data_IF_921936050941
#
_entry.id   IF_921936050941
#
_cell.length_a   1.000
_cell.length_b   1.000
_cell.length_c   1.000
_cell.angle_alpha   90.00
_cell.angle_beta   90.00
_cell.angle_gamma   90.00
#
_symmetry.space_group_name_H-M   'P 1'
#
loop_
_entity.id
_entity.type
_entity.pdbx_description
1 polymer ?
#
# COMPACT_ATOMS: atom_id res chain seq x y z
N UNK A 1 7.76 12.75 12.82
CA UNK A 1 7.93 11.84 13.62
C UNK A 1 7.05 10.47 12.56
N UNK A 2 8.06 9.21 12.43
CA UNK A 2 7.42 7.95 11.14
C UNK A 2 7.14 6.74 12.83
N UNK A 3 5.81 6.65 12.84
CA UNK A 3 5.92 5.55 13.78
C UNK A 3 5.46 4.20 13.50
N UNK A 4 5.48 3.72 12.01
CA UNK A 4 5.79 2.53 11.52
C UNK A 4 5.67 2.28 9.95
N UNK A 5 6.20 1.30 9.15
CA UNK A 5 6.43 1.41 8.04
C UNK A 5 6.11 -0.29 7.30
N UNK A 6 5.89 -0.43 6.22
CA UNK A 6 5.37 -1.47 5.51
C UNK A 6 5.76 -1.66 4.38
N UNK A 7 5.55 -2.93 3.29
CA UNK A 7 5.75 -2.73 1.53
C UNK A 7 5.15 -3.95 1.12
N UNK A 8 4.44 -3.84 0.12
CA UNK A 8 4.61 -5.48 -0.50
C UNK A 8 5.96 -5.68 -1.09
N UNK A 9 6.26 -7.18 -1.35
CA UNK A 9 7.37 -7.74 -2.10
C UNK A 9 7.20 -6.67 -3.53
N UNK A 10 8.53 -6.51 -3.98
CA UNK A 10 9.08 -5.97 -5.44
C UNK A 10 8.28 -7.29 -6.27
N UNK A 11 7.77 -7.23 -7.09
CA UNK A 11 7.09 -8.36 -8.33
C UNK A 11 8.11 -8.03 -9.31
N UNK A 12 8.07 -9.08 -10.43
CA UNK A 12 8.78 -8.91 -11.82
C UNK A 12 7.21 -8.38 -12.34
N UNK A 13 7.62 -7.89 -13.67
CA UNK A 13 6.56 -7.52 -14.58
C UNK A 13 5.68 -8.89 -15.15
N UNK A 14 4.29 -8.88 -15.38
CA UNK A 14 3.79 -10.23 -15.29
C UNK A 14 4.14 -11.44 -14.58
N UNK A 15 4.45 -11.14 -13.09
CA UNK A 15 4.89 -12.24 -12.53
C UNK A 15 4.13 -12.66 -11.35
N UNK A 16 3.88 -13.06 -10.23
CA UNK A 16 3.23 -13.45 -9.01
C UNK A 16 1.68 -12.82 -8.84
N UNK A 17 2.56 -11.08 -9.21
CA UNK A 17 1.63 -10.26 -8.40
C UNK A 17 0.65 -9.17 -9.64
N UNK A 18 0.85 -10.00 -10.64
CA UNK A 18 0.10 -9.01 -11.74
C UNK A 18 -1.48 -9.67 -11.82
N UNK A 19 -1.78 -9.74 -10.75
CA UNK A 19 -3.22 -10.15 -10.62
C UNK A 19 -3.74 -8.97 -9.66
N UNK A 20 -2.91 -8.02 -9.30
CA UNK A 20 -2.97 -7.21 -8.18
C UNK A 20 -3.10 -5.54 -9.29
N UNK A 21 -3.85 -4.88 -8.59
CA UNK A 21 -3.58 -3.68 -8.98
C UNK A 21 -3.05 -2.49 -8.01
N UNK A 22 -2.18 -1.48 -8.66
CA UNK A 22 -1.44 -0.39 -7.82
C UNK A 22 -1.94 0.06 -6.46
N UNK A 23 -3.22 0.10 -6.41
CA UNK A 23 -4.10 0.33 -5.68
C UNK A 23 -4.62 -0.95 -4.47
N UNK A 24 -4.32 -1.89 -5.38
CA UNK A 24 -4.98 -3.08 -4.06
C UNK A 24 -3.39 -3.23 -3.44
N UNK A 25 -2.18 -3.32 -4.08
CA UNK A 25 -0.97 -3.73 -3.69
C UNK A 25 -0.56 -1.80 -2.54
N UNK A 26 -1.15 -1.10 -2.96
CA UNK A 26 -1.04 0.45 -1.88
C UNK A 26 -1.48 0.04 -0.57
N UNK A 27 -3.00 -0.66 -0.58
CA UNK A 27 -3.80 -0.64 0.03
C UNK A 27 -3.56 -1.54 1.13
N UNK A 28 -2.81 -2.86 0.24
CA UNK A 28 -2.03 -3.73 1.85
C UNK A 28 -0.85 -3.07 2.54
N UNK A 29 0.24 -2.63 1.75
CA UNK A 29 0.73 -1.66 2.40
C UNK A 29 0.64 -0.70 3.75
N UNK A 30 -0.48 0.13 3.04
CA UNK A 30 -0.58 0.55 4.17
C UNK A 30 -1.85 0.02 5.23
N UNK A 31 -2.14 -0.72 5.27
CA UNK A 31 -3.20 -1.42 6.13
C UNK A 31 -2.36 -2.48 6.97
N UNK A 32 -1.13 -2.81 6.62
CA UNK A 32 0.01 -3.59 7.64
C UNK A 32 0.65 -2.46 8.27
N UNK A 33 0.82 -1.20 7.64
CA UNK A 33 1.80 -0.05 8.50
C UNK A 33 0.79 0.30 9.32
N UNK A 34 -0.22 0.24 9.18
CA UNK A 34 -1.22 0.77 10.68
C UNK A 34 -1.43 -0.47 11.46
N UNK A 35 -1.67 -1.64 11.41
CA UNK A 35 -1.34 -2.61 11.92
C UNK A 35 -0.35 -2.58 13.27
N UNK A 36 0.90 -2.64 12.46
CA UNK A 36 2.40 -2.09 13.15
C UNK A 36 2.50 -1.32 14.23
N UNK A 37 1.43 -0.30 13.54
CA UNK A 37 1.10 1.16 14.72
C UNK A 37 0.49 1.19 15.67
N UNK A 38 -0.38 -0.08 15.33
CA UNK A 38 -1.90 0.01 16.74
C UNK A 38 -2.49 1.32 16.21
N UNK A 39 -2.87 1.46 14.81
CA UNK A 39 -3.41 2.51 14.52
C UNK A 39 -4.85 2.16 14.17
N UNK A 40 -6.09 2.63 14.41
CA UNK A 40 -7.18 2.10 13.76
C UNK A 40 -7.47 2.42 12.29
N UNK A 41 -8.21 2.36 11.31
CA UNK A 41 -8.71 2.76 10.00
C UNK A 41 -9.07 4.61 10.65
N UNK A 42 -10.26 4.19 11.12
CA UNK A 42 -10.79 4.86 11.51
C UNK A 42 -10.30 6.62 12.19
N UNK A 43 -9.09 6.34 12.70
CA UNK A 43 -8.11 7.43 13.05
C UNK A 43 -7.64 7.95 11.81
N UNK A 44 -7.66 7.50 10.85
CA UNK A 44 -6.56 8.48 9.68
C UNK A 44 -7.80 9.07 9.15
N UNK A 45 -7.32 10.73 9.27
CA UNK A 45 -7.74 11.83 8.94
C UNK A 45 -7.73 11.88 7.17
N UNK A 46 -6.45 11.27 6.29
CA UNK A 46 -5.97 11.67 5.45
C UNK A 46 -4.79 10.58 4.90
N UNK A 47 -5.12 9.83 3.52
CA UNK A 47 -3.78 9.31 2.86
C UNK A 47 -3.80 9.68 1.65
N UNK A 48 -2.24 9.49 1.29
CA UNK A 48 -1.13 10.10 0.20
C UNK A 48 -0.95 8.70 -0.48
N UNK A 49 -1.41 8.52 -1.99
CA UNK A 49 -0.80 7.57 -2.33
C UNK A 49 -0.37 7.64 -3.64
N UNK A 50 1.52 7.34 -4.30
CA UNK A 50 2.23 8.37 -5.05
C UNK A 50 2.03 6.97 -5.73
N UNK A 51 1.36 7.51 -7.20
CA UNK A 51 1.34 6.06 -8.25
C UNK A 51 1.83 7.07 -9.73
N UNK A 52 2.87 6.57 -10.49
CA UNK A 52 3.57 6.79 -11.63
C UNK A 52 2.27 6.95 -13.00
N UNK A 53 2.20 5.59 -13.10
CA UNK A 53 1.75 5.30 -14.35
C UNK A 53 -0.03 4.66 -13.68
N UNK A 54 -1.09 5.55 -14.19
CA UNK A 54 -2.32 5.28 -13.72
C UNK A 54 -3.04 4.62 -14.65
N UNK A 55 -2.46 4.10 -15.89
CA UNK A 55 -3.36 3.69 -17.07
C UNK A 55 -2.92 2.25 -16.83
N UNK A 56 -4.60 1.76 -16.99
CA UNK A 56 -4.55 0.65 -16.75
C UNK A 56 -4.49 -0.44 -15.19
N UNK A 57 -5.28 0.97 -14.39
CA UNK A 57 -5.08 0.42 -12.49
C UNK A 57 -6.45 0.21 -12.72
#
# INVERSE_FOLDING_TARGET
MIVAGARTPMGRLLGSLKDFSGAQLGGFAIRAALERAGVRPDQVEYTIMGQVLTAGA
#
